data_IF_843925120853
#
_entry.id   IF_843925120853
#
_cell.length_a   1.000
_cell.length_b   1.000
_cell.length_c   1.000
_cell.angle_alpha   90.00
_cell.angle_beta   90.00
_cell.angle_gamma   90.00
#
_symmetry.space_group_name_H-M   'P 1'
#
loop_
_entity.id
_entity.type
_entity.pdbx_description
1 polymer ?
#
# COMPACT_ATOMS: atom_id res chain seq x y z
N UNK A 1 -2.59 1.66 15.28
CA UNK A 1 -2.46 1.33 14.05
C UNK A 1 -4.21 0.85 13.17
N UNK A 2 -4.89 1.45 12.43
CA UNK A 2 -6.22 1.54 11.91
C UNK A 2 -6.18 1.54 11.14
N UNK A 3 -7.16 1.23 10.13
CA UNK A 3 -8.31 0.61 8.66
C UNK A 3 -8.32 2.39 8.30
N UNK A 4 -8.18 1.72 6.91
CA UNK A 4 -8.66 2.92 5.49
C UNK A 4 -9.55 3.95 6.20
N UNK A 5 -11.07 3.37 6.70
CA UNK A 5 -12.45 4.11 7.24
C UNK A 5 -12.11 5.53 7.75
N UNK A 6 -12.23 6.23 7.09
CA UNK A 6 -12.64 7.47 7.09
C UNK A 6 -12.87 8.21 8.41
N UNK A 7 -14.23 7.68 9.11
CA UNK A 7 -14.83 7.89 10.18
C UNK A 7 -13.77 7.85 11.52
N UNK A 8 -12.85 6.54 11.52
CA UNK A 8 -12.02 5.89 12.41
C UNK A 8 -10.58 6.82 12.55
N UNK A 9 -10.16 7.02 10.99
CA UNK A 9 -9.31 7.86 10.94
C UNK A 9 -9.65 9.52 11.58
N UNK A 10 -10.59 10.40 11.62
CA UNK A 10 -11.24 11.36 11.60
C UNK A 10 -11.53 11.53 13.14
N UNK A 11 -12.21 10.39 13.39
CA UNK A 11 -12.27 10.13 14.96
C UNK A 11 -10.75 10.38 16.07
N UNK A 12 -9.82 9.50 15.31
CA UNK A 12 -8.45 9.60 15.57
C UNK A 12 -7.75 11.03 15.71
N UNK A 13 -7.37 11.22 14.57
CA UNK A 13 -7.33 12.68 14.25
C UNK A 13 -8.02 13.89 15.25
N UNK A 14 -9.29 13.96 15.58
CA UNK A 14 -9.74 14.69 16.12
C UNK A 14 -9.47 15.01 17.97
N UNK A 15 -9.10 13.74 18.61
CA UNK A 15 -8.58 13.31 20.13
C UNK A 15 -6.76 13.11 20.16
N UNK A 16 -6.30 12.52 19.10
CA UNK A 16 -5.04 12.67 19.11
C UNK A 16 -4.40 13.22 17.65
N UNK A 17 -4.64 14.55 17.78
CA UNK A 17 -4.42 15.67 16.58
C UNK A 17 -2.53 15.45 16.15
N UNK A 18 -1.47 15.28 17.33
CA UNK A 18 -0.36 15.29 17.01
C UNK A 18 0.01 14.14 16.43
N UNK A 19 -0.35 13.28 17.03
CA UNK A 19 -0.53 11.58 16.51
C UNK A 19 -0.20 11.32 14.69
N UNK A 20 0.89 10.74 14.32
CA UNK A 20 0.63 9.91 13.42
C UNK A 20 0.38 8.62 13.03
N UNK A 21 -1.26 8.78 12.01
CA UNK A 21 -1.65 7.75 11.57
C UNK A 21 -1.04 6.88 11.36
N UNK A 22 -1.00 5.94 11.51
CA UNK A 22 -1.06 4.42 10.66
C UNK A 22 -2.03 3.22 10.35
N UNK A 23 -1.60 3.23 8.78
CA UNK A 23 -2.60 2.12 8.41
C UNK A 23 -1.65 0.50 8.47
N UNK A 24 -2.69 -0.51 9.66
CA UNK A 24 -2.63 -1.71 9.54
C UNK A 24 -1.72 -2.07 8.58
N UNK A 25 -0.45 -2.54 8.18
CA UNK A 25 -0.02 -3.66 7.05
C UNK A 25 -1.27 -4.64 6.56
N UNK A 26 -2.12 -5.25 7.75
CA UNK A 26 -2.57 -6.59 7.60
C UNK A 26 -4.01 -6.10 6.49
N UNK A 27 -4.02 -4.77 6.83
CA UNK A 27 -5.47 -4.33 6.49
C UNK A 27 -5.10 -4.29 5.06
N UNK A 28 -4.24 -3.40 4.51
CA UNK A 28 -3.52 -2.66 3.60
C UNK A 28 -3.15 -4.31 2.28
N UNK A 29 -2.86 -5.29 3.11
CA UNK A 29 -2.82 -6.29 2.25
C UNK A 29 -3.60 -6.97 1.95
N UNK A 30 -4.99 -7.39 2.70
CA UNK A 30 -6.17 -8.19 2.88
C UNK A 30 -6.92 -7.10 1.54
N UNK A 31 -6.57 -6.04 1.84
CA UNK A 31 -7.46 -5.26 0.48
C UNK A 31 -7.32 -4.82 -0.50
N UNK A 32 -5.79 -4.95 -1.11
CA UNK A 32 -5.07 -5.82 -1.99
C UNK A 32 -5.64 -6.52 -2.37
N UNK A 33 -5.10 -7.84 -2.08
CA UNK A 33 -5.43 -9.23 -1.81
C UNK A 33 -7.29 -9.45 -2.46
N UNK A 34 -8.29 -9.01 -1.76
CA UNK A 34 -9.55 -8.75 -2.19
C UNK A 34 -9.60 -8.06 -3.14
N UNK A 35 -8.92 -7.20 -3.59
CA UNK A 35 -9.32 -6.51 -5.13
C UNK A 35 -8.55 -7.38 -6.34
N UNK A 36 -7.65 -7.74 -5.91
CA UNK A 36 -6.76 -8.17 -6.97
C UNK A 36 -7.87 -9.63 -7.44
N UNK A 37 -8.69 -10.50 -6.40
CA UNK A 37 -9.36 -11.34 -6.84
C UNK A 37 -10.83 -11.17 -7.43
N UNK A 38 -10.83 -9.96 -7.78
CA UNK A 38 -11.96 -9.43 -8.36
C UNK A 38 -11.58 -9.15 -9.98
N UNK A 39 -13.42 -9.48 -10.96
CA UNK A 39 -13.06 -9.43 -11.97
C UNK A 39 -12.35 -8.34 -12.73
N UNK A 40 -12.82 -6.98 -12.23
CA UNK A 40 -12.09 -5.73 -12.64
C UNK A 40 -10.64 -5.82 -12.45
N UNK A 41 -9.99 -6.22 -11.41
CA UNK A 41 -8.65 -6.11 -11.60
C UNK A 41 -7.76 -6.50 -13.13
N UNK A 42 -7.98 -7.48 -13.85
CA UNK A 42 -8.10 -7.97 -14.93
C UNK A 42 -6.75 -9.12 -14.70
N UNK A 43 -6.45 -9.18 -13.16
CA UNK A 43 -5.83 -10.28 -12.68
C UNK A 43 -5.93 -11.47 -11.93
N UNK A 44 -7.36 -11.82 -11.73
CA UNK A 44 -8.05 -12.76 -11.25
C UNK A 44 -7.56 -13.88 -11.95
N UNK A 45 -7.82 -15.28 -11.73
CA UNK A 45 -7.85 -15.91 -12.61
C UNK A 45 -6.52 -17.14 -12.09
N UNK A 46 -6.52 -18.55 -12.40
CA UNK A 46 -5.51 -19.46 -11.91
C UNK A 46 -4.45 -19.04 -13.32
N UNK A 47 -4.19 -18.63 -13.69
CA UNK A 47 -3.35 -18.47 -14.92
C UNK A 47 -2.59 -16.60 -14.52
N UNK A 48 -2.96 -16.30 -13.74
CA UNK A 48 -2.65 -14.55 -12.94
C UNK A 48 -1.96 -14.71 -11.52
N UNK A 49 -2.07 -16.09 -11.38
CA UNK A 49 -1.74 -16.38 -10.34
C UNK A 49 -0.28 -15.78 -9.50
N UNK A 50 0.76 -15.81 -10.32
CA UNK A 50 2.61 -15.30 -10.07
C UNK A 50 2.23 -13.80 -10.39
N UNK A 51 1.08 -13.18 -11.28
CA UNK A 51 1.21 -11.62 -11.41
C UNK A 51 0.62 -11.04 -10.11
N UNK A 52 -0.38 -11.96 -9.58
CA UNK A 52 -1.05 -11.23 -7.92
C UNK A 52 0.36 -11.65 -6.80
N UNK A 53 1.34 -12.74 -6.84
CA UNK A 53 2.57 -12.48 -6.12
C UNK A 53 3.20 -11.88 -6.33
N UNK A 54 3.71 -11.00 -7.25
CA UNK A 54 4.89 -10.14 -7.48
C UNK A 54 3.80 -9.02 -7.24
N UNK A 55 2.60 -8.55 -7.15
CA UNK A 55 2.04 -7.23 -6.57
C UNK A 55 2.06 -7.04 -5.60
N UNK A 56 1.92 -7.80 -4.51
CA UNK A 56 1.79 -8.65 -3.15
C UNK A 56 3.24 -8.21 -2.85
N UNK A 57 4.19 -8.88 -3.16
CA UNK A 57 5.83 -8.94 -3.28
C UNK A 57 5.82 -6.90 -3.27
N UNK A 58 5.74 -6.44 -4.24
CA UNK A 58 5.83 -4.67 -4.58
C UNK A 58 5.45 -4.15 -3.60
N UNK A 59 4.05 -4.85 -3.15
CA UNK A 59 3.89 -3.70 -1.94
C UNK A 59 4.28 -3.96 -0.98
N UNK A 60 4.86 -5.17 -0.64
CA UNK A 60 5.58 -5.65 0.69
C UNK A 60 7.11 -5.01 0.13
N UNK A 61 7.33 -4.72 -0.52
CA UNK A 61 8.87 -4.19 -0.80
C UNK A 61 8.84 -2.73 -0.35
N UNK A 62 7.72 -1.96 -0.80
CA UNK A 62 7.38 -0.48 -0.83
C UNK A 62 6.79 -0.47 0.64
N UNK A 63 6.46 -1.28 1.52
CA UNK A 63 6.44 -1.18 3.00
C UNK A 63 7.14 -1.13 3.78
N UNK A 64 8.36 -1.58 3.40
CA UNK A 64 10.05 -1.77 3.70
C UNK A 64 10.79 -0.36 2.95
N UNK A 65 10.35 0.44 2.33
CA UNK A 65 11.06 1.55 2.12
C UNK A 65 11.80 2.32 3.70
N UNK A 66 12.97 2.65 3.67
CA UNK A 66 13.12 3.50 4.77
C UNK A 66 13.03 5.26 4.42
N UNK A 67 13.11 5.35 3.29
CA UNK A 67 13.16 6.46 2.87
C UNK A 67 11.83 6.93 1.99
N UNK A 68 11.07 8.20 2.08
CA UNK A 68 10.49 8.58 0.70
C UNK A 68 10.87 8.66 -0.53
N UNK A 69 12.07 8.83 -0.98
CA UNK A 69 12.57 8.78 -2.17
C UNK A 69 12.62 7.14 -2.66
N UNK A 70 13.02 6.26 -2.01
CA UNK A 70 13.09 5.11 -2.30
C UNK A 70 11.49 3.95 -2.50
N UNK A 71 10.75 4.58 -1.56
CA UNK A 71 8.93 4.11 -1.99
C UNK A 71 8.89 5.19 -3.35
N UNK A 72 9.16 6.22 -3.59
CA UNK A 72 8.73 6.42 -4.80
C UNK A 72 9.40 5.74 -6.37
N UNK A 73 10.88 5.27 -6.06
CA UNK A 73 11.36 4.46 -6.96
C UNK A 73 10.87 3.58 -7.07
N UNK A 74 10.60 2.90 -6.19
CA UNK A 74 9.65 1.37 -5.71
C UNK A 74 8.41 1.61 -6.56
N UNK A 75 7.43 2.95 -6.53
CA UNK A 75 6.83 2.90 -6.84
C UNK A 75 6.39 3.24 -9.06
N UNK A 76 7.24 3.67 -9.10
CA UNK A 76 7.57 4.26 -10.66
C UNK A 76 8.27 2.68 -10.89
N UNK A 77 8.85 1.84 -10.53
CA UNK A 77 9.24 0.67 -10.45
C UNK A 77 8.29 -0.49 -11.04
N UNK A 78 7.09 -0.43 -10.06
CA UNK A 78 5.81 -0.93 -10.21
C UNK A 78 4.64 -0.60 -11.47
N UNK A 79 4.75 0.96 -11.56
CA UNK A 79 3.86 1.78 -12.81
C UNK A 79 4.48 0.72 -14.26
N UNK A 80 5.97 0.73 -14.05
CA UNK A 80 6.84 0.51 -15.17
C UNK A 80 6.52 -1.81 -15.45
N UNK A 81 6.56 -2.03 -14.37
CA UNK A 81 6.20 -3.35 -14.38
C UNK A 81 5.40 -4.09 -14.88
N UNK A 82 3.96 -3.38 -14.39
CA UNK A 82 2.81 -3.87 -14.11
C UNK A 82 1.96 -2.85 -15.27
N UNK A 83 3.06 -2.12 -16.18
CA UNK A 83 1.94 -1.34 -17.68
C UNK A 83 0.89 -1.80 -18.09
N UNK A 84 0.45 -3.39 -18.36
CA UNK A 84 -0.27 -3.82 -19.54
C UNK A 84 -0.92 -4.16 -18.24
N UNK A 85 -1.16 -4.26 -16.89
CA UNK A 85 -2.29 -3.84 -16.43
C UNK A 85 -2.91 -2.77 -15.89
N UNK A 86 -3.38 -2.25 -16.45
CA UNK A 86 -4.00 -0.80 -16.72
C UNK A 86 -4.63 -0.60 -15.21
N UNK A 87 -6.05 -1.66 -15.19
CA UNK A 87 -6.54 -1.72 -13.61
C UNK A 87 -5.87 -1.18 -12.61
N UNK A 88 -4.63 -2.17 -12.34
CA UNK A 88 -3.85 -2.64 -11.36
C UNK A 88 -3.16 -1.13 -10.96
N UNK A 89 -2.47 -1.03 -11.83
CA UNK A 89 -2.07 0.51 -12.03
C UNK A 89 -2.35 1.82 -11.64
N UNK A 90 -3.77 1.62 -12.36
CA UNK A 90 -5.16 2.69 -11.80
C UNK A 90 -5.40 2.74 -10.26
N UNK A 91 -5.61 2.02 -9.68
CA UNK A 91 -6.01 1.14 -8.18
C UNK A 91 -5.05 1.29 -7.55
N UNK A 92 -3.56 0.96 -8.00
CA UNK A 92 -2.55 1.07 -7.05
C UNK A 92 -2.34 2.68 -6.71
N UNK A 93 -2.24 3.46 -8.03
CA UNK A 93 -2.37 4.93 -7.82
C UNK A 93 -3.01 5.61 -6.86
N UNK A 94 -4.59 5.27 -7.19
CA UNK A 94 -5.62 5.90 -6.40
C UNK A 94 -5.80 5.56 -5.20
N UNK A 95 -5.40 4.24 -4.17
CA UNK A 95 -5.89 3.78 -3.14
C UNK A 95 -4.38 3.77 -2.15
N UNK A 96 -3.61 3.36 -2.73
CA UNK A 96 -2.45 3.26 -1.61
C UNK A 96 -0.92 4.25 -2.18
N UNK A 97 -0.88 5.01 -3.64
CA UNK A 97 0.39 5.15 -4.35
C UNK A 97 0.59 6.85 -3.17
N UNK A 98 -0.40 7.20 -3.06
CA UNK A 98 -0.52 8.94 -3.02
C UNK A 98 -0.38 8.75 -1.43
N UNK A 99 -0.98 7.89 -0.48
CA UNK A 99 -0.98 7.70 1.03
C UNK A 99 0.15 6.48 1.26
N UNK A 100 1.17 7.00 0.62
CA UNK A 100 2.31 5.73 0.85
C UNK A 100 2.97 5.76 1.79
N UNK A 101 2.74 6.99 2.87
CA UNK A 101 3.43 7.58 4.03
C UNK A 101 2.76 6.99 5.49
N UNK A 102 1.62 6.72 4.86
CA UNK A 102 0.26 6.28 6.36
C UNK A 102 1.08 4.29 6.11
N UNK A 103 0.82 3.77 5.18
CA UNK A 103 1.54 2.84 5.68
C UNK A 103 2.99 1.86 5.49
N UNK A 104 3.68 2.57 4.94
CA UNK A 104 5.39 2.56 4.95
C UNK A 104 6.02 2.49 6.16
N UNK A 105 6.90 2.33 6.03
CA UNK A 105 8.13 2.22 7.17
C UNK A 105 8.31 4.23 7.11
N UNK A 106 9.28 4.17 5.85
CA UNK A 106 9.95 5.79 5.50
C UNK A 106 8.56 6.92 6.14
N UNK A 107 9.84 7.67 6.74
CA UNK A 107 9.55 8.91 7.87
C UNK A 107 9.53 8.70 8.96
N UNK A 108 9.64 7.44 9.32
CA UNK A 108 9.40 6.82 10.79
C UNK A 108 10.91 6.30 10.68
N UNK A 109 11.47 7.12 12.12
CA UNK A 109 12.73 6.95 12.77
C UNK A 109 12.26 6.24 14.24
N UNK A 110 12.06 4.61 14.08
CA UNK A 110 12.28 3.65 15.45
C UNK A 110 13.36 3.82 15.81
N UNK A 111 13.28 4.88 16.68
CA UNK A 111 15.07 4.78 17.81
C UNK A 111 14.44 3.61 18.08
N UNK A 112 15.49 2.53 17.74
CA UNK A 112 15.65 1.35 18.73
C UNK A 112 15.85 2.02 19.93
N UNK A 113 15.02 1.76 21.12
CA UNK A 113 15.43 2.35 22.45
C UNK A 113 16.46 0.29 22.73
N UNK A 114 17.44 0.70 22.48
CA UNK A 114 18.59 -0.62 23.17
C UNK A 114 18.27 -0.11 24.13
#
# INVERSE_FOLDING_TARGET
>A
MVDKDQAEVNAIRKVFNESDILLCWYHVTQAVTRWLSISESGVNGPEKTDSRAHIIQFMSEMKCCSKAQEFKEKAEMFHCQFRNFKYVCKYFRNNWETIGHLWSNFGRCYKQRL
#
